data_IF_634614976418
#
_entry.id   IF_634614976418
#
_cell.length_a   1.000
_cell.length_b   1.000
_cell.length_c   1.000
_cell.angle_alpha   90.00
_cell.angle_beta   90.00
_cell.angle_gamma   90.00
#
_symmetry.space_group_name_H-M   'P 1'
#
loop_
_entity.id
_entity.type
_entity.pdbx_description
1 polymer ?
#
# COMPACT_ATOMS: atom_id res chain seq x y z
N UNK A 1 1.54 -12.19 5.60
CA UNK A 1 2.55 -12.16 4.62
C UNK A 1 3.86 -12.53 4.94
N UNK A 2 4.11 -13.55 4.11
CA UNK A 2 5.48 -14.29 4.43
C UNK A 2 6.55 -13.96 3.03
N UNK A 3 8.03 -14.42 3.79
CA UNK A 3 9.09 -14.60 2.64
C UNK A 3 9.78 -15.78 2.57
N UNK A 4 9.80 -16.52 1.53
CA UNK A 4 10.41 -17.64 1.63
C UNK A 4 9.88 -18.47 2.85
N UNK A 5 8.82 -18.83 2.88
CA UNK A 5 7.53 -19.80 4.29
C UNK A 5 7.48 -18.83 5.61
N UNK A 6 8.32 -17.72 5.68
CA UNK A 6 9.08 -17.61 7.14
C UNK A 6 7.87 -16.26 7.09
N UNK A 7 6.69 -15.82 7.98
CA UNK A 7 5.62 -14.98 8.08
C UNK A 7 6.52 -13.81 8.55
N UNK A 8 6.78 -12.39 7.92
CA UNK A 8 7.38 -11.49 8.22
C UNK A 8 6.58 -10.24 8.77
N UNK A 9 5.18 -10.35 8.56
CA UNK A 9 3.93 -9.31 9.04
C UNK A 9 2.81 -10.43 9.31
N UNK A 10 2.19 -9.40 9.74
CA UNK A 10 0.54 -9.88 9.87
C UNK A 10 0.13 -8.43 10.54
N UNK A 11 -1.25 -8.63 10.23
CA UNK A 11 -2.38 -7.54 10.82
C UNK A 11 -3.69 -8.17 11.12
N UNK A 12 -4.27 -7.73 12.17
CA UNK A 12 -5.95 -8.38 12.17
C UNK A 12 -6.60 -7.35 11.18
N UNK A 13 -7.98 -6.65 11.81
CA UNK A 13 -8.65 -5.63 10.48
C UNK A 13 -7.95 -4.64 10.34
N UNK A 14 -7.99 -4.16 9.06
CA UNK A 14 -7.11 -3.32 8.69
C UNK A 14 -7.04 -2.67 7.24
N UNK A 15 -6.12 -2.29 6.40
CA UNK A 15 -5.96 -1.99 5.20
C UNK A 15 -5.18 -2.54 5.15
N UNK A 16 -4.76 -3.36 3.74
CA UNK A 16 -3.28 -3.56 3.03
C UNK A 16 -3.14 -2.33 2.15
N UNK A 17 -2.23 -1.99 1.91
CA UNK A 17 -1.75 -0.94 1.30
C UNK A 17 -0.73 -1.48 0.63
N UNK A 18 -0.64 -1.61 -1.07
CA UNK A 18 -0.04 -2.17 -2.13
C UNK A 18 0.56 -0.68 -2.50
N UNK A 19 1.81 -0.31 -1.97
CA UNK A 19 2.61 0.87 -2.49
C UNK A 19 3.83 0.84 -3.97
N UNK A 20 3.09 1.62 -4.87
CA UNK A 20 4.22 1.80 -6.25
C UNK A 20 4.89 3.56 -5.89
N UNK A 21 5.78 3.79 -6.00
CA UNK A 21 6.69 4.79 -6.29
C UNK A 21 6.48 5.18 -7.89
N UNK A 22 6.33 6.22 -8.86
CA UNK A 22 6.59 6.28 -9.39
C UNK A 22 7.95 7.17 -9.24
N UNK A 23 8.63 7.27 -10.74
CA UNK A 23 9.58 8.03 -11.21
C UNK A 23 9.92 9.70 -10.88
N UNK A 24 10.28 10.21 -10.05
CA UNK A 24 10.09 11.69 -10.10
C UNK A 24 9.32 11.78 -8.02
N UNK A 25 8.67 10.88 -7.94
CA UNK A 25 8.16 11.03 -6.65
C UNK A 25 9.12 11.71 -5.77
N UNK A 26 8.36 12.64 -4.97
CA UNK A 26 9.40 12.99 -3.53
C UNK A 26 8.79 13.00 -2.18
N UNK A 27 9.24 13.26 -1.27
CA UNK A 27 9.16 13.47 0.07
C UNK A 27 7.27 14.20 0.24
N UNK A 28 6.98 15.03 -0.90
CA UNK A 28 5.94 15.84 -0.66
C UNK A 28 4.54 14.42 -1.14
N UNK A 29 5.11 13.78 -2.05
CA UNK A 29 4.10 12.93 -2.65
C UNK A 29 3.93 11.91 -1.82
N UNK A 30 5.14 11.35 -1.05
CA UNK A 30 5.00 10.36 0.55
C UNK A 30 3.74 10.74 1.82
N UNK A 31 4.60 12.22 1.49
CA UNK A 31 3.40 12.78 2.53
C UNK A 31 2.30 13.12 1.94
N UNK A 32 1.66 13.17 1.06
CA UNK A 32 -0.03 13.49 0.48
C UNK A 32 -0.59 12.01 0.14
N UNK A 33 0.55 10.87 0.03
CA UNK A 33 -0.65 9.80 0.21
C UNK A 33 -0.38 9.27 1.73
N UNK A 34 0.48 9.27 2.49
CA UNK A 34 0.02 8.97 4.17
C UNK A 34 -1.30 9.89 4.60
N UNK A 35 -1.38 11.10 4.23
CA UNK A 35 -2.35 11.91 4.63
C UNK A 35 -3.74 11.37 4.10
N UNK A 36 -4.00 11.29 2.72
CA UNK A 36 -4.86 10.69 2.24
C UNK A 36 -5.15 9.23 2.68
N UNK A 37 -4.57 8.44 2.86
CA UNK A 37 -4.59 6.99 3.14
C UNK A 37 -5.49 7.26 4.89
N UNK A 38 -5.00 7.94 5.61
CA UNK A 38 -5.35 7.92 6.98
C UNK A 38 -6.80 8.58 7.13
N UNK A 39 -7.15 8.93 6.44
CA UNK A 39 -8.29 10.06 5.80
C UNK A 39 -9.50 9.52 5.51
N UNK A 40 -9.68 8.41 4.44
CA UNK A 40 -10.11 7.33 3.98
C UNK A 40 -11.22 7.01 5.02
N UNK A 41 -12.22 7.54 4.94
CA UNK A 41 -13.73 6.99 5.37
C UNK A 41 -14.04 5.80 4.67
N UNK A 42 -13.12 4.38 4.95
CA UNK A 42 -13.74 3.20 4.31
C UNK A 42 -14.17 1.75 5.18
N UNK A 43 -14.36 2.42 6.42
CA UNK A 43 -14.91 1.35 7.29
C UNK A 43 -16.62 1.93 7.56
N UNK A 44 -17.16 0.86 7.79
CA UNK A 44 -18.27 0.96 8.43
C UNK A 44 -18.51 1.35 9.15
N UNK A 45 -19.82 2.66 9.11
CA UNK A 45 -20.28 2.32 10.58
C UNK A 45 -21.18 1.93 11.33
N UNK A 46 -22.29 2.62 12.09
CA UNK A 46 -22.82 1.71 12.80
C UNK A 46 -24.41 1.35 11.84
N UNK A 47 -24.58 2.59 10.59
CA UNK A 47 -25.60 2.31 10.08
C UNK A 47 -24.84 1.74 8.35
N UNK A 48 -23.85 0.83 8.45
CA UNK A 48 -23.99 0.37 7.54
C UNK A 48 -23.22 1.00 6.22
N UNK A 49 -22.74 2.29 6.39
CA UNK A 49 -21.94 3.10 5.34
C UNK A 49 -20.50 3.69 5.67
N UNK A 50 -20.12 3.63 4.53
CA UNK A 50 -18.66 3.98 4.88
C UNK A 50 -18.38 5.10 4.79
N UNK A 51 -17.66 5.69 6.13
CA UNK A 51 -18.12 6.81 6.94
C UNK A 51 -16.68 6.78 8.29
N UNK A 52 -16.08 5.75 8.34
CA UNK A 52 -15.28 5.82 9.61
C UNK A 52 -13.83 5.30 8.89
N UNK A 53 -12.65 6.75 9.88
CA UNK A 53 -11.30 6.35 9.26
C UNK A 53 -11.23 5.12 9.60
N UNK A 54 -9.29 4.47 9.67
CA UNK A 54 -8.85 3.64 10.23
C UNK A 54 -8.75 3.69 11.42
N UNK A 55 -8.22 5.14 11.88
CA UNK A 55 -8.43 5.17 13.53
C UNK A 55 -10.05 5.37 14.19
N UNK A 56 -10.75 6.14 13.84
CA UNK A 56 -11.87 5.28 13.96
C UNK A 56 -12.62 4.48 14.19
N UNK A 57 -12.06 3.06 13.07
CA UNK A 57 -12.29 2.01 13.41
C UNK A 57 -11.35 1.15 14.04
N UNK A 58 -10.20 2.04 14.94
CA UNK A 58 -9.40 0.68 15.45
C UNK A 58 -8.38 0.27 14.48
N UNK A 59 -8.22 0.18 13.12
CA UNK A 59 -8.05 -0.76 12.30
C UNK A 59 -6.17 -0.54 12.12
N UNK A 60 -5.90 -1.54 11.59
CA UNK A 60 -4.15 -1.67 11.54
C UNK A 60 -3.62 -1.55 9.82
N UNK A 61 -2.57 -0.90 9.49
CA UNK A 61 -2.37 -0.52 8.47
C UNK A 61 -1.03 -1.84 8.02
N UNK A 62 -0.78 -2.59 6.85
CA UNK A 62 0.29 -3.13 6.28
C UNK A 62 0.49 -2.63 5.07
N UNK A 63 1.71 -2.18 4.99
CA UNK A 63 2.28 -1.57 3.79
C UNK A 63 3.33 -2.35 2.98
N UNK A 64 2.88 -2.74 1.82
CA UNK A 64 4.04 -3.62 1.20
C UNK A 64 4.75 -2.41 -0.25
N UNK A 65 5.75 -2.73 -0.30
CA UNK A 65 6.22 -2.30 -1.47
C UNK A 65 5.75 -3.10 -3.16
N UNK A 66 5.06 -2.59 -4.14
CA UNK A 66 4.68 -3.31 -5.31
C UNK A 66 5.00 -2.37 -6.32
N UNK A 67 6.15 -2.16 -7.17
CA UNK A 67 6.79 -1.48 -7.94
C UNK A 67 5.49 -1.72 -9.44
N UNK A 68 5.16 -3.05 -9.93
CA UNK A 68 4.35 -3.35 -10.57
C UNK A 68 2.73 -2.84 -10.64
N UNK A 69 2.86 -1.76 -9.91
CA UNK A 69 1.41 -0.68 -9.52
C UNK A 69 1.94 -0.16 -10.87
N UNK A 70 3.11 0.47 -11.41
CA UNK A 70 3.35 1.39 -12.45
C UNK A 70 3.82 0.58 -13.82
N UNK A 71 3.48 -0.91 -13.65
CA UNK A 71 3.39 -1.28 -15.34
C UNK A 71 2.68 -1.24 -16.19
N UNK A 72 2.78 -1.21 -17.17
CA UNK A 72 2.20 -0.30 -18.52
C UNK A 72 2.04 -1.72 -19.13
N UNK A 73 0.82 -1.84 -18.98
CA UNK A 73 0.50 -3.55 -20.11
C UNK A 73 -0.71 -3.24 -21.81
N UNK A 74 -0.33 -1.59 -21.81
CA UNK A 74 -1.05 -0.90 -23.11
C UNK A 74 -0.96 -1.47 -24.18
N UNK A 75 0.58 -2.14 -24.70
CA UNK A 75 0.96 -2.55 -25.92
C UNK A 75 1.26 -4.11 -25.35
N UNK A 76 1.05 -4.85 -26.38
CA UNK A 76 1.45 -5.99 -26.24
C UNK A 76 1.30 -6.78 -25.02
N UNK A 77 2.03 -7.87 -24.63
CA UNK A 77 1.52 -8.83 -23.62
C UNK A 77 2.72 -8.88 -22.67
N UNK A 78 3.74 -8.16 -22.61
CA UNK A 78 4.74 -7.83 -21.74
C UNK A 78 4.83 -6.44 -21.40
N UNK A 79 4.59 -7.11 -20.08
CA UNK A 79 4.27 -5.04 -19.07
C UNK A 79 5.62 -4.48 -19.05
N UNK A 80 5.72 -3.15 -19.14
CA UNK A 80 6.78 -2.56 -19.44
C UNK A 80 6.83 -1.43 -17.76
N UNK A 81 7.95 -1.43 -17.26
CA UNK A 81 8.44 -1.08 -15.95
C UNK A 81 8.69 0.26 -15.82
N UNK A 82 9.21 1.09 -17.23
CA UNK A 82 9.60 2.54 -17.30
C UNK A 82 9.52 3.41 -16.30
N UNK A 83 8.24 3.79 -15.87
CA UNK A 83 7.40 4.55 -14.72
C UNK A 83 7.93 4.13 -13.64
N UNK A 84 8.05 3.04 -13.04
CA UNK A 84 8.30 3.07 -11.54
C UNK A 84 10.13 3.04 -11.34
N UNK A 85 10.25 3.62 -10.14
CA UNK A 85 11.26 4.62 -9.67
C UNK A 85 11.96 3.40 -9.43
N UNK A 86 13.43 3.49 -9.51
CA UNK A 86 14.49 2.69 -9.17
C UNK A 86 14.06 2.49 -7.52
N UNK A 87 15.38 0.96 -7.17
CA UNK A 87 15.01 0.82 -5.72
C UNK A 87 15.04 1.87 -5.23
N UNK A 88 16.67 2.58 -5.51
CA UNK A 88 17.59 3.64 -4.76
C UNK A 88 16.45 4.73 -4.54
N UNK A 89 15.64 4.91 -4.97
CA UNK A 89 14.61 5.72 -5.06
C UNK A 89 13.56 5.62 -4.34
N UNK A 90 13.21 4.56 -4.57
CA UNK A 90 11.67 4.04 -4.34
C UNK A 90 11.64 3.35 -2.83
N UNK A 91 12.57 2.66 -2.62
CA UNK A 91 13.21 2.07 -0.63
C UNK A 91 12.79 3.53 0.26
N UNK A 92 13.72 4.54 0.70
CA UNK A 92 13.27 5.78 1.08
C UNK A 92 11.72 6.50 1.34
N UNK A 93 11.53 6.50 -0.29
CA UNK A 93 9.86 6.33 0.15
C UNK A 93 9.14 5.93 0.20
N UNK A 94 9.21 4.67 0.42
CA UNK A 94 8.47 3.48 0.98
C UNK A 94 8.21 3.67 2.00
N UNK A 95 9.60 3.42 2.96
CA UNK A 95 9.39 3.37 4.67
C UNK A 95 9.33 4.66 4.87
N UNK A 96 9.00 5.88 4.24
CA UNK A 96 8.81 6.86 4.77
C UNK A 96 7.34 7.12 4.32
N UNK A 97 6.54 6.50 4.19
CA UNK A 97 4.92 5.71 3.94
C UNK A 97 4.65 5.03 5.15
N UNK A 98 5.21 3.88 5.24
CA UNK A 98 5.13 2.63 6.15
C UNK A 98 4.97 3.48 7.64
N UNK A 99 6.24 4.47 7.89
CA UNK A 99 6.55 5.10 8.99
C UNK A 99 5.47 6.11 9.62
N UNK A 100 4.84 7.23 8.42
CA UNK A 100 3.97 7.94 8.45
C UNK A 100 2.55 7.07 8.62
N UNK A 101 2.24 5.99 7.80
CA UNK A 101 1.20 4.97 8.70
C UNK A 101 0.81 4.38 9.87
N UNK A 102 2.52 4.32 10.37
CA UNK A 102 2.58 3.26 11.45
C UNK A 102 2.50 1.95 11.30
N UNK A 103 2.20 1.55 10.02
CA UNK A 103 2.24 0.24 9.41
C UNK A 103 3.30 -0.78 9.64
N UNK A 104 2.79 -1.71 9.60
CA UNK A 104 3.41 -3.04 9.54
C UNK A 104 4.30 -3.37 8.06
N UNK A 105 5.21 -3.38 7.86
CA UNK A 105 5.43 -4.16 6.30
C UNK A 105 6.31 -4.97 6.18
N UNK A 106 7.11 -5.64 4.94
CA UNK A 106 7.38 -6.67 4.41
C UNK A 106 9.01 -6.08 4.50
N UNK A 107 9.64 -6.88 3.59
CA UNK A 107 10.89 -6.85 2.67
C UNK A 107 10.90 -6.13 1.78
N UNK A 108 11.65 -4.96 1.56
CA UNK A 108 11.78 -3.98 0.33
C UNK A 108 12.47 -5.54 -1.00
N UNK A 109 12.01 -5.04 -2.20
CA UNK A 109 12.50 -5.98 -2.98
C UNK A 109 12.73 -7.69 -3.07
N UNK A 110 12.24 -8.16 -1.50
CA UNK A 110 11.93 -9.35 -1.73
C UNK A 110 10.57 -9.89 -2.61
N UNK A 111 10.85 -11.51 -3.03
CA UNK A 111 8.89 -12.00 -3.57
C UNK A 111 8.51 -12.11 -2.22
N UNK A 112 7.55 -11.58 -2.02
CA UNK A 112 6.41 -11.90 -1.20
C UNK A 112 5.15 -12.39 -1.43
N UNK A 113 4.50 -13.61 -0.07
CA UNK A 113 3.04 -13.85 -0.42
C UNK A 113 2.02 -13.50 0.45
N UNK A 114 1.12 -13.02 0.14
CA UNK A 114 0.26 -12.30 0.89
C UNK A 114 -1.07 -12.87 1.05
N UNK A 115 -1.77 -13.30 2.29
CA UNK A 115 -2.70 -13.61 2.21
C UNK A 115 -3.69 -13.29 3.07
N UNK A 116 -5.07 -13.19 2.61
CA UNK A 116 -6.14 -11.68 2.78
C UNK A 116 -7.45 -12.15 2.70
N UNK A 117 -7.83 -11.64 3.59
CA UNK A 117 -9.94 -12.02 2.74
C UNK A 117 -10.24 -10.39 2.59
N UNK A 118 -10.86 -9.91 1.47
CA UNK A 118 -10.66 -8.72 0.68
C UNK A 118 -12.08 -8.51 1.05
N UNK A 119 -12.57 -8.42 2.49
CA UNK A 119 -13.96 -8.58 3.04
C UNK A 119 -14.96 -7.08 3.19
N UNK A 120 -16.02 -7.11 1.68
CA UNK A 120 -17.01 -5.87 1.59
C UNK A 120 -17.07 -6.45 0.08
N UNK A 121 -15.96 -7.20 -1.03
CA UNK A 121 -14.62 -6.11 -1.37
C UNK A 121 -14.89 -4.88 -1.63
N UNK A 122 -13.96 -4.50 -1.13
CA UNK A 122 -13.53 -2.69 -1.23
C UNK A 122 -11.61 -2.94 -1.47
N UNK A 123 -11.81 -1.97 -2.76
CA UNK A 123 -10.33 -2.07 -2.84
C UNK A 123 -10.45 -0.52 -4.05
N UNK A 124 -9.66 -0.13 -3.73
CA UNK A 124 -9.18 1.54 -4.75
C UNK A 124 -7.82 1.92 -5.00
N UNK A 125 -8.13 2.36 -5.77
CA UNK A 125 -6.26 3.41 -6.20
C UNK A 125 -6.30 4.35 -6.17
N UNK A 126 -5.50 5.06 -5.59
CA UNK A 126 -5.03 6.50 -4.81
C UNK A 126 -3.71 6.81 -5.50
N UNK A 127 -3.59 8.16 -5.85
CA UNK A 127 -2.45 8.60 -6.57
C UNK A 127 -2.31 9.82 -5.91
N UNK A 128 -1.18 10.44 -5.71
CA UNK A 128 -0.51 11.79 -5.09
C UNK A 128 -0.02 12.33 -5.96
#
# INVERSE_FOLDING_TARGET
MTVDGDEVASIGRGLLVLLGVRRGDDRDAADRIVRKLRALRVFEDAGGRMNLSAADADAEFLCVSNFTLYGDARRGNRPSFVDAAPPEEAEPLYEAVREGLGARGGRFGARMSIELVNDGPVTLLIEA
#
